data_IF_813454797745
#
_entry.id   IF_813454797745
#
_cell.length_a   1.000
_cell.length_b   1.000
_cell.length_c   1.000
_cell.angle_alpha   90.00
_cell.angle_beta   90.00
_cell.angle_gamma   90.00
#
_symmetry.space_group_name_H-M   'P 1'
#
loop_
_entity.id
_entity.type
_entity.pdbx_description
1 polymer ?
#
# COMPACT_ATOMS: atom_id res chain seq x y z
N UNK A 1 27.87 41.31 -30.44
CA UNK A 1 26.27 41.31 -30.64
C UNK A 1 26.22 39.63 -30.67
N UNK A 2 25.46 39.21 -29.93
CA UNK A 2 23.99 38.53 -29.85
C UNK A 2 24.25 37.34 -30.89
N UNK A 3 23.77 36.36 -30.74
CA UNK A 3 22.46 35.67 -29.57
C UNK A 3 22.76 34.39 -29.58
N UNK A 4 22.56 33.74 -28.08
CA UNK A 4 21.75 32.65 -27.52
C UNK A 4 20.28 32.50 -28.11
N UNK A 5 19.95 31.35 -28.52
CA UNK A 5 18.64 30.83 -28.76
C UNK A 5 18.35 30.14 -28.47
N UNK A 6 17.81 30.03 -27.11
CA UNK A 6 16.73 29.35 -26.24
C UNK A 6 15.94 28.61 -27.13
N UNK A 7 15.70 27.68 -27.30
CA UNK A 7 14.16 27.19 -27.58
C UNK A 7 13.15 26.19 -26.60
N UNK A 8 12.70 27.63 -26.12
CA UNK A 8 11.97 27.05 -25.10
C UNK A 8 10.69 26.54 -25.70
N UNK A 9 10.34 25.66 -25.68
CA UNK A 9 9.44 24.13 -26.40
C UNK A 9 7.81 24.98 -25.21
N UNK A 10 6.95 25.21 -26.35
CA UNK A 10 5.51 25.58 -25.69
C UNK A 10 5.08 24.23 -24.76
N UNK A 11 4.45 24.67 -23.70
CA UNK A 11 3.98 24.39 -22.47
C UNK A 11 2.36 23.96 -23.28
N UNK A 12 2.52 22.79 -23.72
CA UNK A 12 1.03 21.91 -23.78
C UNK A 12 0.27 21.88 -22.72
N UNK A 13 -1.12 22.44 -22.84
CA UNK A 13 -2.30 22.43 -21.67
C UNK A 13 -2.59 21.57 -21.60
N UNK A 14 -2.76 21.41 -20.69
CA UNK A 14 -3.33 19.50 -19.98
C UNK A 14 -4.50 19.15 -20.10
N UNK A 15 -4.94 18.32 -21.21
CA UNK A 15 -6.24 18.12 -21.64
C UNK A 15 -6.82 17.29 -19.88
N UNK A 16 -8.03 17.97 -19.59
CA UNK A 16 -9.12 17.51 -18.62
C UNK A 16 -8.83 15.90 -18.80
N UNK A 17 -8.68 15.45 -17.57
CA UNK A 17 -9.16 13.96 -18.20
C UNK A 17 -8.34 12.55 -18.35
N UNK A 18 -6.44 13.35 -18.77
CA UNK A 18 -5.67 12.53 -19.07
C UNK A 18 -4.50 12.47 -18.15
N UNK A 19 -4.66 11.29 -17.72
CA UNK A 19 -3.61 10.60 -16.43
C UNK A 19 -2.13 10.64 -16.67
N UNK A 20 -1.41 11.39 -17.35
CA UNK A 20 0.00 11.59 -17.11
C UNK A 20 0.65 10.77 -16.26
N UNK A 21 0.88 9.49 -15.49
CA UNK A 21 1.48 9.20 -14.24
C UNK A 21 3.00 8.85 -14.21
N UNK A 22 3.41 8.47 -15.55
CA UNK A 22 4.74 8.46 -15.92
C UNK A 22 5.24 9.88 -15.55
N UNK A 23 5.00 10.68 -15.75
CA UNK A 23 5.12 12.20 -15.52
C UNK A 23 5.56 12.87 -13.93
N UNK A 24 4.61 11.79 -13.54
CA UNK A 24 4.20 12.86 -12.07
C UNK A 24 5.93 12.44 -11.66
N UNK A 25 6.33 13.64 -10.95
CA UNK A 25 7.84 13.83 -10.10
C UNK A 25 7.90 12.62 -9.44
N UNK A 26 7.44 11.83 -8.62
CA UNK A 26 7.81 10.40 -8.11
C UNK A 26 7.93 9.48 -8.96
N UNK A 27 7.24 8.98 -9.51
CA UNK A 27 7.40 8.17 -10.57
C UNK A 27 9.05 8.40 -10.95
N UNK A 28 9.38 9.36 -11.92
CA UNK A 28 10.37 10.53 -12.48
C UNK A 28 11.80 9.76 -11.64
N UNK A 29 11.23 10.35 -10.62
CA UNK A 29 12.74 9.93 -9.50
C UNK A 29 12.49 8.39 -8.99
N UNK A 30 11.51 7.35 -9.17
CA UNK A 30 11.75 6.27 -9.34
C UNK A 30 12.13 5.78 -10.23
N UNK A 31 11.98 5.84 -11.11
CA UNK A 31 12.58 5.44 -12.42
C UNK A 31 14.29 5.39 -12.46
N UNK A 32 14.31 6.78 -12.30
CA UNK A 32 15.73 7.45 -12.43
C UNK A 32 16.81 6.34 -11.36
N UNK A 33 16.01 6.81 -10.20
CA UNK A 33 16.25 5.62 -8.72
C UNK A 33 16.89 4.35 -9.66
N UNK A 34 16.06 3.78 -9.71
CA UNK A 34 16.16 2.28 -10.41
C UNK A 34 17.36 1.73 -10.80
N UNK A 35 17.42 2.62 -12.37
CA UNK A 35 18.24 2.92 -13.32
C UNK A 35 19.33 3.44 -13.25
N UNK A 36 19.42 4.16 -12.03
CA UNK A 36 20.74 5.11 -11.78
C UNK A 36 21.02 5.98 -12.01
N UNK A 37 20.24 6.58 -12.96
CA UNK A 37 20.32 8.23 -13.53
C UNK A 37 20.19 9.22 -12.71
N UNK A 38 20.65 10.43 -12.78
CA UNK A 38 20.65 11.58 -12.66
C UNK A 38 19.10 12.27 -12.08
N UNK A 39 19.17 12.56 -10.70
CA UNK A 39 17.73 13.16 -10.78
C UNK A 39 17.74 14.30 -9.28
N UNK A 40 16.58 15.37 -9.83
CA UNK A 40 16.62 16.62 -8.79
C UNK A 40 15.50 15.93 -7.66
N UNK A 41 15.77 15.41 -6.73
CA UNK A 41 15.13 15.42 -4.93
C UNK A 41 14.54 16.44 -4.53
N UNK A 42 13.04 16.27 -3.96
CA UNK A 42 12.11 16.70 -3.63
C UNK A 42 12.48 17.94 -2.87
N UNK A 43 13.98 18.41 -2.14
CA UNK A 43 14.26 19.23 -1.81
C UNK A 43 15.16 20.16 -2.40
N UNK A 44 15.23 19.96 -4.07
CA UNK A 44 15.82 20.35 -4.95
C UNK A 44 17.29 20.31 -5.35
N UNK A 45 17.95 19.72 -4.68
CA UNK A 45 19.12 19.15 -5.06
C UNK A 45 19.17 17.92 -6.25
N UNK A 46 20.35 18.35 -6.70
CA UNK A 46 20.64 17.17 -8.28
C UNK A 46 21.18 16.07 -7.44
N UNK A 47 21.43 14.56 -7.75
CA UNK A 47 21.67 13.44 -7.61
C UNK A 47 22.41 13.00 -8.63
N UNK A 48 23.35 12.73 -8.50
CA UNK A 48 24.41 12.54 -9.63
C UNK A 48 23.65 10.85 -9.87
N UNK A 49 24.25 10.54 -11.61
CA UNK A 49 24.27 9.26 -12.52
C UNK A 49 25.27 8.41 -11.59
N UNK A 50 25.07 6.86 -11.67
CA UNK A 50 25.78 6.20 -10.73
C UNK A 50 26.50 5.25 -12.03
N UNK A 51 27.73 5.72 -11.83
CA UNK A 51 29.09 5.00 -12.60
C UNK A 51 29.86 3.82 -11.93
N UNK A 52 30.14 3.15 -12.77
CA UNK A 52 30.55 1.86 -12.86
C UNK A 52 31.86 2.29 -11.96
N UNK A 53 32.36 1.81 -11.12
CA UNK A 53 33.89 1.77 -9.81
C UNK A 53 34.47 1.20 -10.70
N UNK A 54 35.23 2.89 -10.89
CA UNK A 54 36.96 2.78 -11.94
C UNK A 54 37.83 1.35 -10.80
N UNK A 55 37.95 1.87 -9.82
CA UNK A 55 38.19 1.12 -8.74
C UNK A 55 37.74 0.69 -7.52
N UNK A 56 37.85 -0.73 -7.31
CA UNK A 56 37.03 -1.43 -6.47
C UNK A 56 38.25 -1.60 -5.25
N UNK A 57 37.55 -1.16 -3.95
CA UNK A 57 38.45 -1.42 -2.69
C UNK A 57 38.02 -2.59 -1.87
N UNK A 58 39.04 -3.75 -2.06
CA UNK A 58 38.96 -4.63 -0.81
C UNK A 58 39.91 -4.91 0.30
N UNK A 59 39.94 -4.57 1.50
CA UNK A 59 40.59 -5.13 2.46
C UNK A 59 40.08 -6.56 3.28
N UNK A 60 40.35 -7.50 2.41
CA UNK A 60 39.38 -8.98 2.62
C UNK A 60 40.81 -9.77 2.79
N UNK A 61 40.78 -10.61 3.23
CA UNK A 61 42.07 -11.48 3.78
C UNK A 61 42.06 -12.42 2.26
N UNK A 62 41.03 -12.96 2.08
CA UNK A 62 40.68 -13.73 0.61
C UNK A 62 41.08 -12.80 -0.76
N UNK A 63 41.35 -10.95 -0.51
CA UNK A 63 41.71 -10.54 -1.52
C UNK A 63 40.72 -10.48 -2.99
N UNK A 64 39.40 -10.51 -2.92
CA UNK A 64 38.25 -11.01 -3.47
C UNK A 64 38.41 -10.38 -4.99
N UNK A 65 38.75 -9.15 -4.84
CA UNK A 65 38.97 -8.22 -6.19
C UNK A 65 40.19 -9.03 -7.26
N UNK A 66 40.93 -9.95 -6.81
CA UNK A 66 41.76 -10.39 -7.89
C UNK A 66 40.97 -11.40 -9.05
N UNK A 67 40.10 -11.87 -8.56
CA UNK A 67 39.12 -12.36 -10.08
C UNK A 67 38.10 -11.63 -10.57
N UNK A 68 38.13 -10.31 -10.48
CA UNK A 68 36.91 -9.54 -10.89
C UNK A 68 37.94 -8.50 -11.76
N UNK A 69 37.49 -8.72 -12.83
CA UNK A 69 38.29 -7.93 -13.92
C UNK A 69 36.73 -6.61 -14.53
N UNK A 70 37.57 -6.10 -15.76
CA UNK A 70 36.82 -5.06 -15.92
C UNK A 70 35.62 -5.45 -17.03
N UNK A 71 35.50 -6.87 -17.29
CA UNK A 71 34.46 -7.41 -18.11
C UNK A 71 33.38 -7.89 -17.24
N UNK A 72 33.35 -8.25 -16.12
CA UNK A 72 32.70 -8.84 -15.10
C UNK A 72 32.17 -7.30 -14.56
N UNK A 73 32.99 -6.62 -14.18
CA UNK A 73 32.86 -5.32 -13.66
C UNK A 73 30.93 -4.82 -14.61
N UNK A 74 31.61 -4.61 -15.66
CA UNK A 74 30.24 -4.58 -16.79
C UNK A 74 29.41 -5.05 -16.50
N UNK A 75 29.09 -6.79 -17.16
CA UNK A 75 28.26 -7.99 -16.93
C UNK A 75 27.68 -7.46 -15.65
N UNK A 76 27.76 -7.30 -14.45
CA UNK A 76 27.19 -7.02 -13.25
C UNK A 76 26.32 -6.00 -13.60
N UNK A 77 26.58 -4.59 -13.77
CA UNK A 77 26.77 -3.70 -13.40
C UNK A 77 25.21 -3.80 -14.53
N UNK A 78 25.59 -3.93 -15.83
CA UNK A 78 24.09 -3.99 -16.54
C UNK A 78 22.83 -5.13 -16.18
N UNK A 79 23.89 -6.60 -15.79
CA UNK A 79 22.65 -7.28 -15.35
C UNK A 79 21.66 -6.48 -14.03
N UNK A 80 22.69 -5.98 -13.22
CA UNK A 80 21.73 -5.13 -12.36
C UNK A 80 20.24 -3.75 -12.35
N UNK A 81 21.29 -2.97 -13.47
CA UNK A 81 20.46 -1.58 -13.56
C UNK A 81 19.93 -1.79 -14.73
N UNK A 82 19.85 -3.20 -15.46
CA UNK A 82 19.09 -3.75 -16.80
C UNK A 82 17.33 -3.59 -16.07
N UNK A 83 17.33 -4.30 -14.76
CA UNK A 83 15.73 -4.74 -14.03
C UNK A 83 15.24 -3.14 -13.96
N UNK A 84 13.94 -3.62 -14.09
CA UNK A 84 12.89 -2.78 -14.13
C UNK A 84 12.81 -2.16 -13.13
N UNK A 85 12.45 -2.87 -11.78
CA UNK A 85 11.55 -2.64 -10.97
C UNK A 85 12.48 -2.50 -9.43
N UNK A 86 12.66 -1.82 -8.94
CA UNK A 86 13.59 -1.46 -7.50
C UNK A 86 13.13 -3.46 -6.69
N UNK A 87 11.70 -3.78 -7.18
CA UNK A 87 11.65 -5.07 -6.39
C UNK A 87 12.71 -6.42 -6.81
N UNK A 88 12.42 -6.17 -8.45
CA UNK A 88 13.35 -7.41 -9.39
C UNK A 88 14.77 -6.81 -8.88
N UNK A 89 15.27 -5.48 -8.56
CA UNK A 89 16.77 -5.46 -8.43
C UNK A 89 17.11 -6.18 -6.63
N UNK A 90 15.78 -6.07 -5.44
CA UNK A 90 15.88 -6.38 -4.47
C UNK A 90 16.10 -7.66 -4.14
N UNK A 91 15.13 -8.64 -5.35
CA UNK A 91 15.16 -9.65 -5.02
C UNK A 91 16.34 -10.46 -5.71
N UNK A 92 16.66 -9.89 -7.12
CA UNK A 92 18.23 -10.15 -7.43
C UNK A 92 19.51 -9.95 -6.42
N UNK A 93 19.33 -9.21 -5.34
CA UNK A 93 20.49 -8.84 -4.49
C UNK A 93 20.51 -9.75 -3.30
N UNK A 94 19.10 -9.96 -3.17
CA UNK A 94 18.68 -11.68 -2.18
C UNK A 94 19.31 -12.77 -1.98
N UNK A 95 19.09 -13.09 -4.01
CA UNK A 95 19.57 -14.25 -3.74
C UNK A 95 20.95 -14.31 -4.00
N UNK A 96 21.78 -13.29 -3.53
CA UNK A 96 23.61 -13.56 -3.49
C UNK A 96 23.70 -13.19 -2.37
N UNK A 97 22.21 -13.49 -1.67
CA UNK A 97 23.23 -13.00 -0.14
C UNK A 97 22.74 -14.36 0.32
N UNK A 98 23.69 -15.25 1.33
CA UNK A 98 23.94 -16.73 1.96
C UNK A 98 23.71 -16.44 3.65
N UNK A 99 22.45 -16.55 4.22
CA UNK A 99 22.49 -16.49 5.58
C UNK A 99 23.41 -17.70 6.49
N UNK A 100 24.20 -17.49 7.16
CA UNK A 100 24.82 -18.64 7.58
C UNK A 100 24.54 -18.65 8.94
N UNK A 101 24.34 -19.90 10.08
CA UNK A 101 24.52 -19.63 11.33
C UNK A 101 25.94 -18.97 12.06
N UNK A 102 25.69 -18.69 12.97
CA UNK A 102 26.94 -18.23 13.44
C UNK A 102 27.93 -19.31 14.20
N UNK A 103 28.89 -19.80 14.08
CA UNK A 103 29.56 -21.34 14.23
C UNK A 103 30.38 -21.41 15.58
N UNK A 104 30.69 -19.49 15.45
CA UNK A 104 31.74 -19.59 16.93
C UNK A 104 31.64 -18.41 17.62
N UNK A 105 31.02 -17.88 18.95
CA UNK A 105 30.71 -16.94 19.66
C UNK A 105 31.82 -16.57 20.74
N UNK A 106 32.83 -15.45 20.22
CA UNK A 106 33.73 -14.88 20.68
C UNK A 106 33.04 -14.24 22.52
N UNK A 107 32.91 -14.60 23.08
CA UNK A 107 33.17 -14.11 24.88
C UNK A 107 33.57 -12.64 24.41
N UNK A 108 32.71 -11.71 24.83
CA UNK A 108 33.33 -10.43 24.76
C UNK A 108 33.85 -10.53 26.18
N UNK A 109 34.71 -9.70 26.36
CA UNK A 109 35.58 -9.81 27.35
C UNK A 109 34.79 -8.80 28.58
N UNK A 110 34.33 -9.22 29.51
CA UNK A 110 33.12 -8.21 29.90
C UNK A 110 34.16 -6.91 30.38
N UNK A 111 34.44 -5.69 30.37
CA UNK A 111 34.80 -4.59 31.03
C UNK A 111 34.51 -4.81 32.35
N UNK A 112 35.08 -4.96 33.18
CA UNK A 112 34.78 -5.14 35.09
C UNK A 112 34.16 -3.42 35.32
N UNK A 113 34.30 -2.72 34.67
CA UNK A 113 33.56 -1.28 34.59
C UNK A 113 31.99 -1.21 34.32
N UNK A 114 31.07 -1.68 33.45
CA UNK A 114 29.59 -2.00 33.52
C UNK A 114 29.44 -2.41 34.90
N UNK A 115 28.31 -2.06 35.79
CA UNK A 115 28.07 -2.18 36.82
C UNK A 115 26.45 -3.85 36.46
N UNK A 116 26.83 -4.43 37.24
CA UNK A 116 26.08 -5.40 37.69
C UNK A 116 24.75 -5.11 37.98
N UNK A 117 24.15 -4.78 36.80
CA UNK A 117 21.99 -4.68 37.02
C UNK A 117 21.80 -5.03 35.53
N UNK A 118 21.65 -6.22 35.35
CA UNK A 118 20.26 -7.05 34.90
C UNK A 118 20.64 -8.27 34.82
N UNK A 119 18.96 -8.72 35.52
CA UNK A 119 18.84 -10.31 35.90
C UNK A 119 18.78 -10.87 34.60
N UNK A 120 18.64 -12.04 34.88
CA UNK A 120 18.17 -13.14 34.09
C UNK A 120 17.12 -12.53 32.69
N UNK A 121 17.65 -13.18 31.58
CA UNK A 121 16.97 -13.60 30.70
C UNK A 121 16.56 -12.34 29.21
N UNK A 122 17.34 -11.43 29.29
CA UNK A 122 17.61 -10.95 27.77
C UNK A 122 18.01 -10.94 26.88
N UNK A 123 18.34 -11.58 25.99
CA UNK A 123 19.20 -11.66 25.12
C UNK A 123 19.82 -10.31 24.41
N UNK A 124 20.88 -10.83 25.27
CA UNK A 124 21.70 -9.22 24.47
C UNK A 124 21.48 -8.56 23.54
N UNK A 125 20.73 -7.08 22.90
CA UNK A 125 20.13 -7.17 22.01
C UNK A 125 20.60 -6.68 20.85
N UNK A 126 22.36 -6.76 21.01
CA UNK A 126 23.53 -6.55 19.91
C UNK A 126 24.29 -7.51 19.19
N UNK A 127 23.89 -8.94 19.73
CA UNK A 127 24.30 -10.33 19.46
C UNK A 127 24.03 -10.44 17.79
N UNK A 128 24.75 -10.55 16.53
CA UNK A 128 24.52 -10.97 15.71
C UNK A 128 24.52 -12.43 15.53
N UNK A 129 23.12 -13.32 15.41
CA UNK A 129 23.01 -14.48 15.53
C UNK A 129 22.69 -15.16 14.20
N UNK A 130 23.11 -14.66 13.11
CA UNK A 130 23.56 -14.82 11.83
C UNK A 130 24.37 -14.16 10.95
N UNK A 131 25.41 -14.98 10.44
CA UNK A 131 26.63 -14.34 9.35
C UNK A 131 25.97 -14.50 8.17
N UNK A 132 26.87 -13.24 6.95
CA UNK A 132 25.85 -13.34 6.04
C UNK A 132 27.60 -13.37 5.15
N UNK A 133 27.30 -14.24 4.01
CA UNK A 133 28.08 -14.37 2.67
C UNK A 133 27.43 -13.92 1.68
N UNK A 134 27.85 -13.15 1.01
CA UNK A 134 27.94 -12.21 -0.30
C UNK A 134 28.62 -12.88 -1.42
N UNK A 135 27.71 -12.79 -2.59
CA UNK A 135 28.08 -13.40 -3.45
C UNK A 135 27.92 -12.35 -4.87
N UNK A 136 28.62 -12.63 -5.91
CA UNK A 136 28.54 -12.50 -7.29
C UNK A 136 28.03 -13.25 -8.43
N UNK A 137 28.04 -13.37 -9.17
CA UNK A 137 27.52 -14.08 -10.46
C UNK A 137 28.21 -13.92 -11.72
N UNK A 138 28.78 -14.20 -12.05
CA UNK A 138 29.94 -14.61 -12.82
C UNK A 138 29.74 -15.38 -14.03
N UNK A 139 29.43 -15.41 -15.70
CA UNK A 139 29.23 -16.67 -16.43
C UNK A 139 28.18 -17.65 -16.08
N UNK A 140 27.47 -17.37 -15.19
CA UNK A 140 26.26 -18.30 -14.24
C UNK A 140 26.83 -19.05 -13.14
N UNK A 141 27.78 -18.80 -12.39
CA UNK A 141 28.76 -19.15 -11.22
C UNK A 141 28.28 -18.61 -10.37
N UNK A 142 27.97 -18.78 -9.08
CA UNK A 142 28.37 -17.76 -7.93
C UNK A 142 29.59 -17.81 -7.12
N UNK A 143 30.20 -17.03 -7.06
CA UNK A 143 31.23 -16.47 -6.48
C UNK A 143 31.41 -15.73 -5.19
N UNK A 144 31.85 -16.06 -4.26
CA UNK A 144 31.81 -15.15 -2.90
C UNK A 144 32.87 -13.95 -2.87
N UNK A 145 32.18 -13.08 -2.65
CA UNK A 145 32.89 -11.82 -2.17
C UNK A 145 33.24 -11.11 -1.02
N UNK A 146 33.79 -10.21 -0.46
CA UNK A 146 33.62 -9.56 0.66
C UNK A 146 32.15 -8.30 0.42
N UNK A 147 31.70 -7.73 1.45
CA UNK A 147 30.52 -6.87 2.08
C UNK A 147 30.90 -6.01 1.04
N UNK A 148 32.12 -5.40 1.01
CA UNK A 148 32.47 -3.83 0.25
C UNK A 148 32.63 -4.03 -1.19
N UNK A 149 33.21 -5.18 -1.42
CA UNK A 149 33.20 -5.17 -2.86
C UNK A 149 31.48 -5.45 -3.52
N UNK A 150 30.67 -6.21 -3.07
CA UNK A 150 29.83 -6.52 -3.27
C UNK A 150 28.63 -4.79 -3.27
N UNK A 151 29.26 -3.77 -2.16
CA UNK A 151 28.31 -3.00 -2.39
C UNK A 151 28.90 -1.84 -3.67
N UNK A 152 30.42 -2.15 -3.55
CA UNK A 152 30.90 -1.10 -4.79
C UNK A 152 30.61 -1.53 -6.15
N UNK A 153 30.41 -3.25 -6.48
CA UNK A 153 29.98 -3.46 -7.90
C UNK A 153 28.42 -3.56 -7.96
N UNK A 154 27.77 -3.56 -7.86
CA UNK A 154 26.25 -2.93 -7.68
C UNK A 154 26.07 -1.37 -7.37
N UNK A 155 26.85 -0.92 -6.47
CA UNK A 155 26.95 0.61 -6.76
C UNK A 155 25.54 0.90 -5.45
N UNK A 156 25.48 -0.12 -4.71
CA UNK A 156 24.39 0.04 -3.29
C UNK A 156 25.05 0.31 -1.83
N UNK A 157 23.83 1.03 -0.95
CA UNK A 157 24.14 1.54 0.33
C UNK A 157 24.59 0.67 1.20
N UNK A 158 25.07 0.32 2.35
CA UNK A 158 24.83 -0.63 3.17
C UNK A 158 23.96 -0.66 3.88
N UNK A 159 22.68 0.25 4.15
CA UNK A 159 21.42 0.12 4.88
C UNK A 159 20.86 -0.47 3.85
N UNK A 160 20.52 -0.55 2.37
CA UNK A 160 20.00 -1.32 1.57
C UNK A 160 20.63 -2.67 1.86
N UNK A 161 21.50 -3.43 1.65
CA UNK A 161 21.99 -4.72 1.99
C UNK A 161 21.44 -5.40 3.65
N UNK A 162 21.82 -4.14 4.59
CA UNK A 162 20.89 -4.72 5.71
C UNK A 162 19.84 -4.59 5.88
N UNK A 163 18.98 -3.70 5.29
CA UNK A 163 17.56 -4.32 5.36
C UNK A 163 17.29 -5.93 4.45
N UNK A 164 17.90 -6.14 3.34
CA UNK A 164 17.58 -7.16 2.66
C UNK A 164 18.09 -8.61 3.42
N UNK A 165 19.26 -8.23 4.10
CA UNK A 165 19.82 -9.24 5.48
C UNK A 165 18.35 -9.40 6.06
N UNK A 166 17.93 -8.71 6.98
CA UNK A 166 17.21 -8.52 7.91
C UNK A 166 15.99 -9.53 7.39
N UNK A 167 15.67 -8.86 6.24
CA UNK A 167 14.51 -9.72 5.51
C UNK A 167 14.80 -10.91 4.99
N UNK A 168 15.44 -11.79 4.76
CA UNK A 168 15.81 -13.27 4.67
C UNK A 168 15.83 -13.47 5.76
N UNK A 169 16.63 -13.08 7.18
CA UNK A 169 16.38 -13.61 8.45
C UNK A 169 14.85 -14.61 8.54
N UNK A 170 14.18 -13.53 8.58
CA UNK A 170 12.72 -13.60 8.48
C UNK A 170 11.93 -14.33 7.75
N UNK A 171 13.09 -14.92 6.53
CA UNK A 171 11.85 -15.10 5.21
C UNK A 171 11.24 -14.48 4.10
N UNK A 172 11.60 -13.33 4.61
CA UNK A 172 10.67 -12.06 3.63
C UNK A 172 11.24 -11.88 2.21
N UNK A 173 10.50 -11.50 1.30
CA UNK A 173 10.95 -11.19 -0.21
C UNK A 173 10.90 -9.48 -0.18
N UNK A 174 11.58 -9.09 -0.46
CA UNK A 174 11.52 -7.55 -0.22
C UNK A 174 10.41 -6.92 -1.23
N UNK A 175 9.83 -5.91 -0.41
CA UNK A 175 9.16 -5.43 -1.33
C UNK A 175 9.58 -3.70 -1.16
N UNK A 176 9.06 -3.04 -2.09
CA UNK A 176 9.62 -1.33 -2.13
C UNK A 176 7.91 -1.29 -1.56
N UNK A 177 8.51 -0.17 -0.36
CA UNK A 177 7.27 0.27 0.54
C UNK A 177 7.67 1.81 0.64
N UNK A 178 8.61 2.63 -0.70
CA UNK A 178 8.71 3.66 -0.90
C UNK A 178 6.96 5.28 -1.03
N UNK A 179 6.82 5.69 0.48
CA UNK A 179 5.74 6.24 0.20
C UNK A 179 4.37 5.89 -0.04
N UNK A 180 4.58 4.11 0.73
CA UNK A 180 3.23 3.63 1.09
C UNK A 180 3.32 4.25 2.53
N UNK A 181 4.06 5.06 3.31
CA UNK A 181 3.42 5.42 5.01
C UNK A 181 2.27 5.67 4.79
N UNK A 182 1.51 5.37 5.80
CA UNK A 182 0.13 5.93 6.35
C UNK A 182 0.20 7.68 6.03
N UNK A 183 -0.72 8.41 5.64
CA UNK A 183 -0.57 9.46 5.95
C UNK A 183 -0.49 10.07 7.36
N UNK A 184 0.17 11.01 8.21
CA UNK A 184 -0.53 11.25 9.27
C UNK A 184 -1.57 12.24 9.53
N UNK A 185 -2.16 12.71 8.48
CA UNK A 185 -3.60 12.71 8.22
C UNK A 185 -4.57 11.91 8.11
N UNK A 186 -4.17 10.56 7.64
CA UNK A 186 -5.12 9.62 7.25
C UNK A 186 -5.86 9.45 8.63
N UNK A 187 -7.42 9.10 8.38
CA UNK A 187 -8.32 8.78 9.70
C UNK A 187 -8.15 7.74 10.21
N UNK A 188 -8.03 7.11 11.65
CA UNK A 188 -8.19 6.02 12.06
C UNK A 188 -9.04 4.72 11.16
N UNK A 189 -9.05 3.68 11.17
CA UNK A 189 -9.28 2.51 10.72
C UNK A 189 -11.00 2.08 11.40
N UNK A 190 -10.30 2.09 12.94
CA UNK A 190 -11.18 1.95 13.71
C UNK A 190 -12.74 2.96 13.71
N UNK A 191 -12.24 4.50 13.43
CA UNK A 191 -13.20 5.13 13.25
C UNK A 191 -13.92 5.17 12.26
N UNK A 192 -13.46 4.70 10.95
CA UNK A 192 -13.87 4.44 10.12
C UNK A 192 -15.34 3.25 10.04
N UNK A 193 -14.74 1.76 11.03
CA UNK A 193 -15.48 1.11 11.06
C UNK A 193 -16.75 1.47 12.06
N UNK A 194 -16.13 2.14 13.18
CA UNK A 194 -17.37 2.41 13.69
C UNK A 194 -18.35 3.66 13.28
N UNK A 195 -18.16 4.42 12.36
CA UNK A 195 -19.17 5.24 11.44
C UNK A 195 -19.70 4.62 10.40
N UNK A 196 -19.12 3.49 9.94
CA UNK A 196 -20.00 2.40 9.00
C UNK A 196 -20.83 1.40 9.99
N UNK A 197 -20.70 1.01 10.86
CA UNK A 197 -21.33 0.11 11.97
C UNK A 197 -22.86 1.08 12.11
N UNK A 198 -22.01 2.59 13.21
CA UNK A 198 -23.54 3.26 13.14
C UNK A 198 -24.46 3.55 11.96
N UNK A 199 -24.18 3.59 10.71
CA UNK A 199 -24.58 4.02 9.60
C UNK A 199 -25.45 2.88 9.42
N UNK A 200 -25.14 1.75 9.30
CA UNK A 200 -25.55 0.45 9.03
C UNK A 200 -26.72 0.21 9.74
N UNK A 201 -26.75 1.00 11.14
CA UNK A 201 -27.97 0.28 12.32
C UNK A 201 -29.15 1.18 11.62
N UNK A 202 -29.86 1.90 10.92
CA UNK A 202 -30.05 2.37 10.56
C UNK A 202 -31.43 2.06 9.51
N UNK A 203 -32.78 1.58 9.80
CA UNK A 203 -33.36 0.97 8.67
C UNK A 203 -33.32 1.76 7.69
N UNK A 204 -33.57 0.70 6.56
CA UNK A 204 -33.74 1.03 4.86
C UNK A 204 -34.65 0.75 4.16
N UNK A 205 -35.66 1.63 3.59
CA UNK A 205 -36.41 1.28 2.68
C UNK A 205 -35.85 1.51 1.07
N UNK A 206 -36.00 0.07 0.27
CA UNK A 206 -35.97 -0.04 -0.45
C UNK A 206 -37.42 -0.01 -1.60
N UNK A 207 -37.06 0.75 -2.88
CA UNK A 207 -38.11 1.15 -3.50
C UNK A 207 -38.33 -0.35 -4.55
N UNK A 208 -39.69 -0.81 -4.85
CA UNK A 208 -40.11 -1.97 -4.67
C UNK A 208 -40.61 -1.85 -6.96
N UNK A 209 -40.68 -0.66 -7.45
CA UNK A 209 -41.05 -0.54 -8.58
C UNK A 209 -40.03 0.29 -9.09
N UNK A 210 -38.93 0.42 -9.07
CA UNK A 210 -37.73 1.44 -10.16
C UNK A 210 -36.80 0.15 -10.82
N UNK A 211 -36.59 0.23 -11.79
CA UNK A 211 -36.00 -0.10 -12.63
C UNK A 211 -34.10 -0.05 -12.15
N UNK A 212 -34.08 0.82 -11.34
CA UNK A 212 -33.09 0.87 -10.45
C UNK A 212 -33.30 1.21 -8.84
N UNK A 213 -32.86 -0.20 -8.35
CA UNK A 213 -32.89 -0.23 -6.55
C UNK A 213 -32.03 0.91 -5.54
N UNK A 214 -32.81 1.78 -5.47
CA UNK A 214 -32.58 2.57 -4.62
C UNK A 214 -33.10 2.32 -2.84
N UNK A 215 -32.17 2.70 -2.40
CA UNK A 215 -32.04 2.40 -0.99
C UNK A 215 -32.69 4.62 0.22
N UNK A 216 -33.96 4.07 0.71
CA UNK A 216 -34.13 5.21 1.61
C UNK A 216 -34.47 5.29 2.66
N UNK A 217 -33.80 5.84 3.61
CA UNK A 217 -33.09 6.22 5.10
C UNK A 217 -34.87 7.42 5.28
N UNK A 218 -35.21 7.12 6.42
CA UNK A 218 -36.57 7.71 6.80
C UNK A 218 -36.25 9.52 6.45
N UNK A 219 -37.38 10.13 6.21
CA UNK A 219 -37.25 11.28 5.26
C UNK A 219 -37.42 12.24 6.23
N UNK A 220 -37.71 11.98 7.99
CA UNK A 220 -37.51 12.45 9.29
C UNK A 220 -35.77 12.93 9.44
N UNK A 221 -34.72 12.22 9.02
CA UNK A 221 -33.49 11.77 9.36
C UNK A 221 -32.51 12.38 8.04
N UNK A 222 -31.58 13.10 8.79
CA UNK A 222 -30.67 13.65 7.56
C UNK A 222 -29.25 13.89 7.85
N UNK A 223 -28.04 13.66 7.74
CA UNK A 223 -26.87 13.48 8.11
C UNK A 223 -26.22 13.97 9.03
N UNK A 224 -26.94 15.08 9.18
CA UNK A 224 -26.68 16.17 10.23
C UNK A 224 -26.78 15.54 11.87
N UNK A 225 -28.26 14.97 11.59
CA UNK A 225 -28.73 14.53 12.98
C UNK A 225 -28.34 12.80 13.26
N UNK A 226 -28.10 12.41 12.02
CA UNK A 226 -27.60 10.80 12.22
C UNK A 226 -25.90 11.11 12.57
N UNK A 227 -25.51 12.54 12.64
CA UNK A 227 -23.93 12.33 13.03
C UNK A 227 -24.10 13.27 14.72
N UNK A 228 -25.16 13.57 14.46
CA UNK A 228 -25.42 13.83 16.52
C UNK A 228 -25.59 12.43 16.73
N UNK A 229 -26.40 11.93 16.59
CA UNK A 229 -26.76 10.47 16.99
C UNK A 229 -25.76 9.44 16.95
N UNK A 230 -24.23 9.90 16.37
CA UNK A 230 -23.24 9.32 16.36
C UNK A 230 -22.05 9.97 17.24
N UNK A 231 -22.14 11.25 17.73
CA UNK A 231 -22.02 11.19 18.93
C UNK A 231 -22.36 11.01 20.07
N UNK A 232 -23.84 10.95 20.31
CA UNK A 232 -24.67 10.72 21.63
C UNK A 232 -23.72 9.23 21.95
N UNK A 233 -23.81 8.35 20.56
CA UNK A 233 -23.72 6.85 20.84
C UNK A 233 -21.77 6.50 21.47
N UNK A 234 -21.38 7.67 20.93
CA UNK A 234 -20.13 7.26 21.24
C UNK A 234 -19.14 8.62 21.73
N UNK A 235 -19.62 9.00 22.48
CA UNK A 235 -19.13 9.65 23.01
C UNK A 235 -17.69 10.28 23.17
N UNK A 236 -16.88 9.01 23.46
CA UNK A 236 -15.16 8.91 23.25
C UNK A 236 -14.70 9.31 22.43
N UNK A 237 -15.16 9.62 20.93
CA UNK A 237 -15.39 9.57 19.54
C UNK A 237 -15.34 10.87 19.12
N UNK A 238 -15.88 11.70 20.06
CA UNK A 238 -16.80 12.97 19.91
C UNK A 238 -15.54 13.92 18.95
N UNK A 239 -14.45 14.54 19.85
CA UNK A 239 -13.20 15.49 19.27
C UNK A 239 -12.58 14.45 18.48
N UNK A 240 -12.80 13.02 17.90
CA UNK A 240 -12.13 12.49 16.82
C UNK A 240 -12.97 13.04 15.81
N UNK A 241 -13.89 12.50 15.43
CA UNK A 241 -14.64 12.59 14.22
C UNK A 241 -15.03 13.85 13.85
N UNK A 242 -15.24 15.02 13.03
CA UNK A 242 -15.63 16.50 12.42
C UNK A 242 -17.01 15.61 11.71
N UNK A 243 -17.69 16.46 11.68
CA UNK A 243 -18.98 16.41 10.76
C UNK A 243 -18.47 16.11 8.97
N UNK A 244 -17.70 16.45 8.69
CA UNK A 244 -17.15 16.86 7.55
C UNK A 244 -16.53 15.64 6.66
N UNK A 245 -16.13 14.65 7.33
CA UNK A 245 -15.82 13.53 7.54
C UNK A 245 -16.80 12.81 7.18
N UNK A 246 -17.29 12.60 8.70
CA UNK A 246 -18.57 11.93 8.60
C UNK A 246 -19.33 12.25 7.28
N UNK A 247 -20.09 13.44 6.94
CA UNK A 247 -20.55 13.67 5.70
C UNK A 247 -19.80 13.01 4.19
N UNK A 248 -18.67 13.10 4.28
CA UNK A 248 -17.83 12.23 2.68
C UNK A 248 -17.93 10.77 3.36
N UNK A 249 -17.95 10.68 4.41
CA UNK A 249 -17.89 8.99 4.74
C UNK A 249 -19.32 8.58 3.86
N UNK A 250 -20.07 8.87 4.53
CA UNK A 250 -21.56 8.72 3.96
C UNK A 250 -21.61 8.69 2.89
N UNK A 251 -21.37 9.78 2.04
CA UNK A 251 -21.27 9.81 0.82
C UNK A 251 -20.82 8.99 -0.39
N UNK A 252 -19.20 8.82 0.15
CA UNK A 252 -18.72 7.62 -0.71
C UNK A 252 -18.95 6.33 -0.33
N UNK A 253 -19.41 6.39 0.77
CA UNK A 253 -19.71 4.66 0.90
C UNK A 253 -20.93 3.83 0.89
N UNK A 254 -22.11 4.86 0.72
CA UNK A 254 -23.73 4.71 1.07
C UNK A 254 -24.10 4.90 -0.15
N UNK A 255 -24.73 4.57 -1.11
CA UNK A 255 -25.84 4.82 -1.61
C UNK A 255 -27.30 5.00 -1.34
N UNK A 256 -27.00 5.97 -0.22
CA UNK A 256 -28.39 6.09 0.48
C UNK A 256 -29.25 7.17 0.22
N UNK A 257 -30.61 7.63 0.12
CA UNK A 257 -31.75 8.24 -0.41
C UNK A 257 -32.31 9.29 0.90
N UNK A 258 -32.50 9.94 1.50
CA UNK A 258 -33.72 10.48 2.39
C UNK A 258 -35.01 10.74 1.68
N UNK A 259 -35.98 10.36 2.63
CA UNK A 259 -37.28 10.60 2.03
C UNK A 259 -38.06 9.21 1.62
N UNK A 260 -39.38 9.39 1.52
CA UNK A 260 -40.12 8.06 0.44
C UNK A 260 -39.65 7.60 -0.54
N UNK A 261 -40.00 6.71 -0.75
CA UNK A 261 -40.25 6.40 -2.70
C UNK A 261 -41.23 7.07 -3.25
N UNK A 262 -40.64 8.03 -4.17
CA UNK A 262 -42.07 8.67 -4.97
C UNK A 262 -43.20 7.40 -5.34
N UNK A 263 -43.01 6.51 -5.49
CA UNK A 263 -43.99 5.24 -6.31
C UNK A 263 -44.32 4.30 -5.13
N UNK A 264 -44.95 4.15 -4.32
CA UNK A 264 -45.32 4.13 -3.17
C UNK A 264 -46.25 2.95 -3.54
N UNK A 265 -46.84 3.10 -4.53
CA UNK A 265 -48.50 2.39 -4.58
C UNK A 265 -48.67 1.83 -5.73
N UNK A 266 -48.24 0.44 -6.31
CA UNK A 266 -48.75 0.10 -7.37
C UNK A 266 -50.15 -0.31 -7.34
N UNK A 267 -51.03 0.51 -8.29
CA UNK A 267 -52.85 -0.28 -7.79
C UNK A 267 -53.02 -1.77 -8.26
N UNK A 268 -51.91 -2.67 -9.00
CA UNK A 268 -52.12 -3.81 -8.97
C UNK A 268 -51.88 -4.66 -7.42
N UNK A 269 -50.84 -3.82 -6.41
CA UNK A 269 -50.14 -4.85 -5.53
C UNK A 269 -51.82 -3.91 -4.29
N UNK A 270 -52.21 -3.26 -4.59
CA UNK A 270 -53.34 -2.55 -3.63
C UNK A 270 -54.60 -3.45 -3.65
N UNK A 271 -54.94 -3.91 -5.46
CA UNK A 271 -55.88 -4.66 -5.90
C UNK A 271 -56.03 -6.33 -4.90
N UNK A 272 -54.33 -6.96 -4.99
CA UNK A 272 -54.25 -7.76 -4.72
C UNK A 272 -54.04 -7.76 -3.10
N UNK A 273 -53.72 -6.92 -2.03
CA UNK A 273 -54.23 -6.29 -0.97
C UNK A 273 -55.67 -6.69 -0.51
N UNK A 274 -56.58 -5.70 -1.04
CA UNK A 274 -58.02 -6.14 -0.75
C UNK A 274 -58.34 -7.13 -1.22
N UNK A 275 -58.28 -7.82 -2.51
CA UNK A 275 -58.60 -9.06 -3.06
C UNK A 275 -57.80 -9.95 -1.44
N UNK A 276 -56.92 -9.94 -1.19
CA UNK A 276 -56.50 -11.28 0.60
C UNK A 276 -56.94 -10.71 1.64
N UNK A 277 -58.01 -9.49 2.26
CA UNK A 277 -58.59 -8.72 3.14
C UNK A 277 -60.17 -9.59 3.26
N UNK A 278 -60.89 -9.81 1.80
CA UNK A 278 -61.86 -10.42 1.43
C UNK A 278 -61.84 -11.86 2.35
N UNK A 279 -63.01 -11.77 3.33
CA UNK A 279 -62.59 -12.58 4.07
C UNK A 279 -63.81 -14.02 3.28
N UNK A 280 -64.83 -13.53 2.64
CA UNK A 280 -65.36 -14.93 1.64
C UNK A 280 -64.83 -15.98 0.69
N UNK A 281 -63.65 -14.93 0.17
CA UNK A 281 -62.45 -15.86 -0.68
C UNK A 281 -62.04 -17.41 -0.20
N UNK A 282 -62.13 -18.80 -1.10
CA UNK A 282 -61.87 -19.70 -1.16
C UNK A 282 -60.10 -20.03 -0.85
N UNK A 283 -59.75 -20.86 0.01
CA UNK A 283 -58.24 -20.71 0.17
C UNK A 283 -57.44 -20.85 -0.91
N UNK A 284 -58.14 -21.76 -1.92
CA UNK A 284 -56.98 -21.73 -3.59
C UNK A 284 -57.32 -20.25 -3.96
N UNK A 285 -57.80 -19.91 -4.33
CA UNK A 285 -58.48 -18.42 -4.50
C UNK A 285 -57.22 -17.61 -4.22
N UNK A 286 -56.84 -17.20 -2.46
CA UNK A 286 -56.52 -16.88 -1.80
C UNK A 286 -55.15 -17.40 -2.19
N UNK A 287 -54.65 -18.79 -2.53
CA UNK A 287 -53.03 -19.04 -2.94
C UNK A 287 -52.50 -18.24 -4.12
N UNK A 288 -53.87 -18.35 -5.40
CA UNK A 288 -53.34 -18.07 -6.70
C UNK A 288 -53.14 -16.71 -6.42
N UNK A 289 -53.95 -15.69 -5.47
CA UNK A 289 -53.83 -14.34 -5.79
C UNK A 289 -52.37 -13.83 -5.02
N UNK A 290 -52.00 -15.05 -4.44
CA UNK A 290 -50.21 -14.81 -3.87
C UNK A 290 -49.29 -15.12 -4.43
N UNK A 291 -49.39 -16.24 -5.21
CA UNK A 291 -48.75 -16.18 -6.43
C UNK A 291 -48.62 -15.33 -7.30
N UNK A 292 -49.53 -15.01 -7.52
CA UNK A 292 -49.67 -13.71 -8.59
C UNK A 292 -49.06 -12.87 -8.15
N UNK A 293 -49.43 -11.83 -6.46
CA UNK A 293 -48.69 -11.10 -5.98
C UNK A 293 -46.87 -11.24 -6.09
N UNK A 294 -46.44 -12.33 -6.13
CA UNK A 294 -45.30 -12.72 -5.97
C UNK A 294 -44.49 -12.50 -7.31
N UNK A 295 -45.19 -13.42 -8.38
CA UNK A 295 -44.74 -13.06 -9.68
C UNK A 295 -44.77 -11.46 -10.21
N UNK A 296 -45.79 -10.68 -9.59
CA UNK A 296 -45.76 -8.92 -10.22
C UNK A 296 -44.99 -8.19 -9.11
N UNK A 297 -44.25 -8.80 -8.29
CA UNK A 297 -43.17 -8.00 -7.21
C UNK A 297 -42.10 -8.36 -7.98
N UNK A 298 -41.99 -10.04 -8.78
CA UNK A 298 -40.77 -10.13 -9.60
C UNK A 298 -40.58 -9.42 -10.88
N UNK A 299 -41.06 -9.15 -11.61
CA UNK A 299 -41.55 -8.23 -12.58
C UNK A 299 -41.07 -6.80 -12.36
#
# INVERSE_FOLDING_TARGET
>A
MQSESSDDEPVVKRKRGVVNEDKYKRNVIRKARTKGDCYTNYKGNVVPDKSIPVELICKCPRKCISFIDAEIKSQVWECFYSLSTKNEQDVYLQTLIEAKEVKRRVKKQTNPNCSNADLEGTPDSHTKNKSFVYNIKINGIITPVCKNVFLQIHGVSRDRVARLTNLLVKNEIPIDLRGKNRSGNAIDGKLCVAIHEHISLFEVRETHYGTKKKQYLDATLNVSKMYEMFQTTHPDLKDSVKYSFYYKYFKENFNLSFGRPQVDVCSQCENYKAKLRDQDLSDNVKRSVIAEQIVHKRR
#
